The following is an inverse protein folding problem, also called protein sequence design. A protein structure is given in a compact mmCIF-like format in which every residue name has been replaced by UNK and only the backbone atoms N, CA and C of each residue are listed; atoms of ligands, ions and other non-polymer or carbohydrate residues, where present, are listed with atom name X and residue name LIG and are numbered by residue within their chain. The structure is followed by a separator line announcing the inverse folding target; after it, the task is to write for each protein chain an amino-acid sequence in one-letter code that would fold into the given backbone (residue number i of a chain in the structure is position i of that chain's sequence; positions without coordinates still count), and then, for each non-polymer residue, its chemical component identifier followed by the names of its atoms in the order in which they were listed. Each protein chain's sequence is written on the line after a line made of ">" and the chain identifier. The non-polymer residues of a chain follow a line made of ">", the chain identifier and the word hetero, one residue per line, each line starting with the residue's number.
data_IF_871813520722
#
_entry.id   IF_871813520722
#
_cell.length_a   1.000
_cell.length_b   1.000
_cell.length_c   1.000
_cell.angle_alpha   90.00
_cell.angle_beta   90.00
_cell.angle_gamma   90.00
#
_symmetry.space_group_name_H-M   'P 1'
#
loop_
_entity.id
_entity.type
_entity.pdbx_description
1 polymer ?
#
# COMPACT_ATOMS: atom_id res chain seq x y z
N UNK A 1 -8.51 1.83 19.71
CA UNK A 1 -9.22 2.05 18.59
C UNK A 1 -9.49 1.18 18.25
N UNK A 2 -10.74 0.89 17.84
CA UNK A 2 -11.62 -0.25 17.72
C UNK A 2 -10.91 -0.75 15.76
N UNK A 3 -10.89 -2.34 16.24
CA UNK A 3 -10.52 -3.25 15.50
C UNK A 3 -10.87 -2.60 13.99
N UNK A 4 -11.99 -1.83 13.99
CA UNK A 4 -12.47 -1.43 11.84
C UNK A 4 -11.66 -0.04 12.00
N UNK A 5 -11.76 0.60 13.04
CA UNK A 5 -10.75 1.77 12.89
C UNK A 5 -9.53 1.73 11.94
N UNK A 6 -8.78 0.26 13.53
CA UNK A 6 -7.36 0.28 13.32
C UNK A 6 -7.67 -0.59 11.27
N UNK A 7 -8.38 -1.35 11.27
CA UNK A 7 -8.09 -2.01 9.65
C UNK A 7 -8.91 -0.79 8.84
N UNK A 8 -9.59 -0.03 9.17
CA UNK A 8 -10.03 1.04 7.74
C UNK A 8 -8.23 1.83 7.15
N UNK A 9 -7.83 2.38 8.60
CA UNK A 9 -6.77 3.32 8.66
C UNK A 9 -5.83 2.62 7.44
N UNK A 10 -5.47 1.04 8.31
CA UNK A 10 -4.76 0.24 7.35
C UNK A 10 -4.58 0.24 5.90
N UNK A 11 -5.96 0.09 5.61
CA UNK A 11 -6.12 -0.07 4.25
C UNK A 11 -6.01 1.12 3.35
N UNK A 12 -6.31 2.13 3.78
CA UNK A 12 -6.22 3.38 3.28
C UNK A 12 -4.82 3.61 3.24
N UNK A 13 -3.72 3.43 4.18
CA UNK A 13 -2.64 3.63 4.06
C UNK A 13 -1.70 2.74 2.83
N UNK A 14 -2.74 1.59 2.44
CA UNK A 14 -2.04 0.94 1.51
C UNK A 14 -2.78 1.01 -0.06
N UNK A 15 -4.17 1.95 -0.11
CA UNK A 15 -4.64 2.37 -1.00
C UNK A 15 -3.44 3.66 -1.57
N UNK A 16 -2.91 4.43 -0.83
CA UNK A 16 -2.19 5.79 -0.83
C UNK A 16 -0.80 5.22 -1.39
N UNK A 17 -0.40 4.35 -0.65
CA UNK A 17 0.79 3.47 -1.31
C UNK A 17 0.68 3.02 -2.41
N UNK A 18 -0.28 1.93 -3.20
CA UNK A 18 -0.05 1.35 -3.95
C UNK A 18 -0.47 2.18 -5.52
N UNK A 19 -1.50 2.97 -5.13
CA UNK A 19 -2.01 4.14 -6.36
C UNK A 19 -1.62 5.03 -6.10
N UNK A 20 -0.86 5.69 -5.12
CA UNK A 20 -0.60 6.95 -5.91
C UNK A 20 1.03 7.11 -4.97
N UNK A 21 1.72 6.67 -4.12
CA UNK A 21 3.59 6.75 -4.31
C UNK A 21 4.36 5.76 -4.58
N UNK A 22 3.81 4.58 -5.12
CA UNK A 22 4.45 3.71 -5.64
C UNK A 22 4.29 4.36 -7.64
N UNK A 23 3.26 4.39 -8.13
CA UNK A 23 2.84 4.88 -9.33
C UNK A 23 3.46 6.10 -9.51
N UNK A 24 3.74 6.74 -8.73
CA UNK A 24 4.11 8.37 -8.90
C UNK A 24 5.63 8.32 -8.88
N UNK A 25 6.30 7.68 -7.72
CA UNK A 25 7.57 7.09 -7.76
C UNK A 25 8.31 7.09 -9.10
N UNK A 26 7.72 5.71 -9.89
CA UNK A 26 8.31 5.13 -10.72
C UNK A 26 8.25 5.98 -12.13
N UNK A 27 7.07 6.85 -12.08
CA UNK A 27 6.78 7.88 -13.02
C UNK A 27 7.54 9.01 -13.24
N UNK A 28 7.88 9.56 -12.31
CA UNK A 28 8.92 10.62 -12.06
C UNK A 28 10.51 10.03 -11.59
N UNK A 29 10.75 8.78 -11.68
CA UNK A 29 12.02 8.38 -10.65
C UNK A 29 12.71 7.68 -11.80
N UNK A 30 12.06 6.47 -12.69
CA UNK A 30 12.46 6.02 -13.73
C UNK A 30 12.43 6.30 -14.76
N UNK A 31 11.25 6.17 -15.38
CA UNK A 31 10.77 7.24 -16.30
C UNK A 31 9.62 7.59 -16.44
N UNK A 32 9.28 8.96 -17.50
CA UNK A 32 7.85 9.10 -17.16
C UNK A 32 7.27 8.45 -18.70
N UNK A 33 6.89 7.51 -18.35
CA UNK A 33 5.50 6.53 -18.86
C UNK A 33 4.53 6.29 -18.30
N UNK A 34 3.35 5.83 -18.45
CA UNK A 34 2.00 4.87 -18.17
C UNK A 34 2.94 3.40 -17.86
N UNK A 35 3.65 3.18 -18.71
CA UNK A 35 4.15 1.40 -18.29
C UNK A 35 4.92 1.74 -17.42
N UNK A 36 5.67 2.43 -16.67
CA UNK A 36 6.71 2.96 -15.49
C UNK A 36 5.35 3.20 -14.30
N UNK A 37 4.75 4.05 -14.53
CA UNK A 37 3.54 3.87 -13.52
C UNK A 37 3.11 2.80 -13.10
N UNK A 38 2.54 1.71 -14.02
CA UNK A 38 2.09 0.64 -13.90
C UNK A 38 2.90 -0.06 -13.22
N UNK A 39 3.62 -0.84 -13.52
CA UNK A 39 4.85 -1.08 -13.03
C UNK A 39 4.95 -0.78 -11.72
N UNK A 40 5.04 0.45 -10.80
CA UNK A 40 4.94 0.72 -9.66
C UNK A 40 3.73 0.86 -9.01
N UNK A 41 2.49 0.89 -9.55
CA UNK A 41 1.20 -0.11 -8.94
C UNK A 41 1.18 -1.41 -8.62
N UNK A 42 2.26 -2.36 -9.73
CA UNK A 42 1.94 -3.88 -9.47
C UNK A 42 3.04 -3.74 -8.16
N UNK A 43 4.13 -3.46 -8.18
CA UNK A 43 5.24 -3.62 -6.84
C UNK A 43 4.35 -3.04 -5.67
N UNK A 44 4.08 -1.75 -5.76
CA UNK A 44 3.34 -1.58 -4.15
C UNK A 44 1.54 -2.29 -3.85
N UNK A 45 1.53 -2.76 -5.05
CA UNK A 45 0.38 -3.68 -4.35
C UNK A 45 0.75 -5.01 -3.91
N UNK A 46 1.70 -5.19 -4.69
CA UNK A 46 2.95 -6.82 -3.73
C UNK A 46 3.42 -6.31 -2.21
N UNK A 47 4.08 -5.24 -2.30
CA UNK A 47 4.14 -5.11 -0.87
C UNK A 47 3.40 -4.44 -0.34
N UNK A 48 2.18 -4.16 -0.29
CA UNK A 48 0.80 -3.85 0.25
C UNK A 48 0.30 -5.41 1.03
N UNK A 49 0.43 -6.17 0.00
CA UNK A 49 -0.17 -7.58 0.74
C UNK A 49 0.84 -8.04 1.52
N UNK A 50 2.40 -8.37 1.23
CA UNK A 50 3.11 -8.49 2.41
C UNK A 50 3.58 -8.05 3.74
N UNK A 51 3.06 -6.40 3.96
CA UNK A 51 3.01 -5.62 4.49
C UNK A 51 1.83 -6.35 5.66
N UNK A 52 0.52 -6.69 4.57
CA UNK A 52 -0.94 -6.96 5.50
C UNK A 52 -0.52 -8.43 6.11
N UNK A 53 0.14 -9.38 5.27
CA UNK A 53 0.00 -11.00 5.84
C UNK A 53 1.39 -10.88 6.97
N UNK A 54 2.17 -9.81 6.80
CA UNK A 54 3.29 -10.00 7.93
C UNK A 54 2.78 -8.94 9.33
N UNK A 55 2.34 -7.78 8.66
CA UNK A 55 2.05 -6.93 9.88
C UNK A 55 0.78 -6.36 10.51
N UNK A 56 0.09 -6.03 9.11
CA UNK A 56 -1.30 -5.53 8.87
C UNK A 56 -2.18 -6.38 10.11
N UNK A 57 -2.43 -8.09 10.04
CA UNK A 57 -3.12 -8.57 10.54
C UNK A 57 -3.16 -8.62 11.75
N UNK A 58 -1.43 -8.60 11.99
CA UNK A 58 -1.31 -8.53 13.98
C UNK A 58 -1.81 -7.47 14.66
N UNK A 59 -1.62 -6.59 13.81
CA UNK A 59 -2.16 -4.49 14.52
C UNK A 59 -3.61 -5.02 14.81
N UNK A 60 -4.35 -5.24 13.87
CA UNK A 60 -5.73 -5.25 13.66
C UNK A 60 -6.32 -6.39 14.61
N UNK A 61 -5.27 -7.29 14.81
CA UNK A 61 -5.97 -8.07 16.09
C UNK A 61 -5.51 -7.50 17.39
N UNK A 62 -4.48 -7.35 17.42
CA UNK A 62 -4.15 -6.39 19.10
C UNK A 62 -4.77 -5.39 19.55
N UNK A 63 -5.80 -4.88 18.25
CA UNK A 63 -6.59 -3.83 18.98
C UNK A 63 -7.88 -4.21 19.52
N UNK A 64 -8.23 -3.32 20.96
CA UNK A 64 -9.27 -3.22 21.50
C UNK A 64 -10.93 -2.83 21.01
#
# INVERSE_FOLDING_TARGET
>A
MSKLMTFSAIMMFYIILSYLLFPAAFYYGIQKSYESAGNGYILGSLISIGLWQFFGKNVVEAAE
#
